data_IF_377059788627
#
_entry.id   IF_377059788627
#
_cell.length_a   1.000
_cell.length_b   1.000
_cell.length_c   1.000
_cell.angle_alpha   90.00
_cell.angle_beta   90.00
_cell.angle_gamma   90.00
#
_symmetry.space_group_name_H-M   'P 1'
#
loop_
_entity.id
_entity.type
_entity.pdbx_description
1 polymer ?
#
# COMPACT_ATOMS: atom_id res chain seq x y z
N UNK A 1 1.37 -6.36 13.48
CA UNK A 1 1.73 -5.83 12.02
C UNK A 1 0.79 -4.00 11.71
N UNK A 2 1.80 -3.15 11.14
CA UNK A 2 0.65 -2.14 10.92
C UNK A 2 1.00 -1.26 9.27
N UNK A 3 -0.36 -0.98 8.91
CA UNK A 3 -0.71 -0.71 7.18
C UNK A 3 -0.86 0.34 7.05
N UNK A 4 -0.31 0.68 6.20
CA UNK A 4 -0.79 1.72 5.38
C UNK A 4 -1.70 1.38 3.84
N UNK A 5 -2.96 2.04 3.71
CA UNK A 5 -3.41 2.14 2.45
C UNK A 5 -3.44 3.33 1.68
N UNK A 6 -2.46 3.39 0.90
CA UNK A 6 -2.24 4.82 -0.16
C UNK A 6 -2.93 4.57 -1.05
N UNK A 7 -4.70 5.47 -1.43
CA UNK A 7 -5.47 5.23 -2.43
C UNK A 7 -6.42 4.53 -1.89
N UNK A 8 -6.68 4.42 -0.59
CA UNK A 8 -8.07 3.89 0.04
C UNK A 8 -9.31 4.19 -0.32
N UNK A 9 -9.30 5.30 -0.81
CA UNK A 9 -11.28 5.64 -1.30
C UNK A 9 -11.16 5.52 -2.60
N UNK A 10 -10.47 4.72 -3.68
CA UNK A 10 -10.41 4.35 -5.19
C UNK A 10 -10.70 3.12 -4.90
N UNK A 11 -11.36 2.41 -6.06
CA UNK A 11 -11.35 1.02 -5.87
C UNK A 11 -10.94 0.23 -5.85
N UNK A 12 -9.34 -0.28 -6.17
CA UNK A 12 -8.70 -1.40 -5.64
C UNK A 12 -8.24 -0.92 -4.26
N UNK A 13 -8.21 0.82 -3.63
CA UNK A 13 -7.52 0.58 -2.04
C UNK A 13 -8.76 0.04 -1.10
N UNK A 14 -10.23 0.18 -1.64
CA UNK A 14 -11.77 -0.14 -0.86
C UNK A 14 -11.61 -1.55 -1.03
N UNK A 15 -10.72 -2.51 -2.29
CA UNK A 15 -10.46 -4.09 -2.58
C UNK A 15 -9.69 -3.99 -1.48
N UNK A 16 -8.67 -4.15 -1.46
CA UNK A 16 -7.19 -4.00 -0.42
C UNK A 16 -7.87 -3.65 1.09
N UNK A 17 -8.89 -2.86 1.61
CA UNK A 17 -9.34 -2.54 2.89
C UNK A 17 -10.11 -3.91 2.58
N UNK A 18 -10.94 -4.64 2.14
CA UNK A 18 -11.87 -6.02 2.09
C UNK A 18 -11.03 -7.03 2.28
N UNK A 19 -10.12 -7.07 1.39
CA UNK A 19 -9.44 -8.30 1.37
C UNK A 19 -8.55 -8.60 2.81
N UNK A 20 -7.55 -7.43 3.32
CA UNK A 20 -7.41 -7.40 4.82
C UNK A 20 -8.96 -8.14 5.80
N UNK A 21 -9.50 -7.62 5.81
CA UNK A 21 -10.94 -8.04 6.80
C UNK A 21 -11.17 -9.28 6.25
N UNK A 22 -11.86 -9.61 5.31
CA UNK A 22 -12.04 -10.67 4.56
C UNK A 22 -11.17 -11.99 5.43
N UNK A 23 -9.83 -11.81 4.76
CA UNK A 23 -8.49 -12.73 5.36
C UNK A 23 -8.54 -13.09 7.14
N UNK A 24 -9.18 -11.64 7.97
CA UNK A 24 -9.05 -11.66 9.16
C UNK A 24 -7.19 -11.21 9.14
N UNK A 25 -6.67 -10.91 8.86
CA UNK A 25 -5.39 -10.18 8.58
C UNK A 25 -5.21 -9.62 10.28
N UNK A 26 -3.86 -10.55 10.90
CA UNK A 26 -3.76 -9.59 12.20
C UNK A 26 -2.59 -7.98 11.76
N UNK A 27 -3.56 -6.70 12.15
CA UNK A 27 -3.68 -5.75 11.80
C UNK A 27 -3.42 -5.13 13.31
N UNK A 28 -2.53 -4.41 13.71
CA UNK A 28 -1.89 -3.76 14.71
C UNK A 28 -3.31 -2.30 14.44
N UNK A 29 -2.65 -2.07 13.68
CA UNK A 29 -2.47 -0.73 12.89
C UNK A 29 -3.04 -0.04 11.82
N UNK A 30 -3.94 0.17 11.01
CA UNK A 30 -4.13 0.44 9.94
C UNK A 30 -4.79 2.11 9.82
N UNK A 31 -3.67 1.99 8.80
CA UNK A 31 -3.75 3.79 8.03
C UNK A 31 -4.78 3.85 7.23
N UNK A 32 -5.79 4.93 6.48
CA UNK A 32 -5.92 5.19 5.10
C UNK A 32 -5.77 6.60 4.75
N UNK A 33 -4.72 6.53 3.41
CA UNK A 33 -4.05 7.89 3.23
C UNK A 33 -5.32 7.86 1.38
N UNK A 34 -5.31 9.18 1.44
CA UNK A 34 -6.35 9.23 0.40
C UNK A 34 -5.70 11.42 -0.28
N UNK A 35 -6.21 11.18 -1.42
CA UNK A 35 -6.18 13.03 -2.06
C UNK A 35 -6.86 13.46 -0.83
N UNK A 36 -5.86 14.89 -1.02
CA UNK A 36 -7.03 16.01 0.10
C UNK A 36 -8.51 16.07 -0.41
N UNK A 37 -8.78 15.87 -1.21
CA UNK A 37 -10.54 15.98 -1.43
C UNK A 37 -11.21 15.12 -0.87
N UNK A 38 -10.49 13.89 -0.74
CA UNK A 38 -10.93 12.69 0.01
C UNK A 38 -10.61 12.46 1.67
N UNK A 39 -9.87 13.16 2.15
CA UNK A 39 -9.61 13.44 3.80
C UNK A 39 -11.04 13.34 4.47
N UNK A 40 -10.80 12.94 6.08
CA UNK A 40 -11.81 13.26 6.67
C UNK A 40 -12.88 12.29 5.94
N UNK A 41 -13.26 11.41 5.31
CA UNK A 41 -14.01 10.51 4.73
C UNK A 41 -13.75 9.13 5.57
N UNK A 42 -14.77 8.50 6.17
CA UNK A 42 -14.86 7.25 7.09
C UNK A 42 -15.00 5.99 6.14
N UNK A 43 -13.97 5.33 6.62
CA UNK A 43 -14.24 3.85 6.29
C UNK A 43 -14.57 3.18 6.69
N UNK A 44 -15.14 1.53 6.83
CA UNK A 44 -15.53 0.68 7.91
C UNK A 44 -14.37 0.00 7.97
N UNK A 45 -14.35 -0.82 8.45
CA UNK A 45 -12.90 -1.67 9.21
C UNK A 45 -13.49 -2.41 10.57
N UNK A 46 -13.63 -3.87 10.14
CA UNK A 46 -14.34 -4.62 11.27
C UNK A 46 -15.13 -4.05 12.32
N UNK A 47 -16.64 -2.86 11.68
CA UNK A 47 -17.27 -2.27 12.02
C UNK A 47 -16.84 -0.93 12.50
N UNK A 48 -15.88 -1.16 12.90
CA UNK A 48 -15.29 0.64 13.41
C UNK A 48 -14.66 1.47 12.56
N UNK A 49 -15.22 2.35 12.31
CA UNK A 49 -14.54 3.66 11.42
C UNK A 49 -13.03 4.50 11.64
N UNK A 50 -12.86 4.51 10.26
CA UNK A 50 -11.33 5.02 9.73
C UNK A 50 -11.30 5.67 8.86
N UNK A 51 -10.49 7.10 9.88
CA UNK A 51 -10.57 8.56 9.15
C UNK A 51 -9.69 8.43 8.11
N UNK A 52 -9.82 8.63 6.81
CA UNK A 52 -8.83 9.00 5.72
C UNK A 52 -8.49 10.09 5.89
N UNK A 53 -6.76 9.71 5.69
CA UNK A 53 -5.86 11.03 5.99
C UNK A 53 -5.08 11.53 4.62
N UNK A 54 -4.75 12.69 4.65
CA UNK A 54 -3.39 12.98 3.70
C UNK A 54 -2.46 12.87 3.70
N UNK A 55 -1.93 12.44 3.03
CA UNK A 55 -0.08 12.01 3.08
C UNK A 55 0.58 13.51 3.71
N UNK A 56 1.11 13.34 4.65
CA UNK A 56 2.33 13.79 4.71
C UNK A 56 4.02 13.80 5.14
N UNK A 57 4.96 14.51 5.15
CA UNK A 57 6.06 13.59 5.49
C UNK A 57 6.16 12.71 6.40
N UNK A 58 5.41 12.58 7.76
CA UNK A 58 5.44 11.85 8.44
C UNK A 58 4.33 10.75 8.47
N UNK A 59 3.67 10.47 7.44
CA UNK A 59 2.53 9.76 7.40
C UNK A 59 2.65 7.98 7.55
N UNK A 60 3.61 7.62 7.44
CA UNK A 60 4.31 6.60 6.97
C UNK A 60 5.34 5.79 8.09
N UNK A 61 5.59 6.78 9.04
CA UNK A 61 5.87 6.58 10.03
C UNK A 61 6.21 5.50 11.30
N UNK A 62 6.91 4.78 11.42
CA UNK A 62 6.32 3.82 12.31
C UNK A 62 5.19 2.52 11.54
N UNK A 63 4.97 2.32 10.07
CA UNK A 63 3.99 1.57 10.00
C UNK A 63 5.43 0.77 8.69
N UNK A 64 5.18 -1.02 9.29
CA UNK A 64 5.62 -2.02 8.87
C UNK A 64 5.58 -1.93 7.02
N UNK A 65 4.09 -1.77 6.61
CA UNK A 65 3.95 -2.14 5.00
C UNK A 65 2.94 -0.55 4.30
N UNK A 66 2.95 -0.66 2.96
CA UNK A 66 2.22 0.77 2.66
C UNK A 66 1.77 -0.38 1.49
N UNK A 67 0.07 -0.58 1.45
CA UNK A 67 -0.38 -0.95 -0.26
C UNK A 67 -0.54 0.58 -0.68
N UNK A 68 -0.18 -0.07 -2.24
CA UNK A 68 -0.05 1.17 -3.02
C UNK A 68 -0.98 1.25 -4.02
N UNK A 69 -2.31 2.06 -4.15
CA UNK A 69 -3.43 1.43 -4.80
C UNK A 69 -3.73 3.01 -5.83
N UNK A 70 -2.37 3.93 -5.63
CA UNK A 70 -2.20 5.57 -6.53
C UNK A 70 -1.81 5.39 -8.16
N UNK A 71 -1.80 6.25 -8.63
CA UNK A 71 -1.03 6.33 -9.98
C UNK A 71 0.65 6.25 -10.36
N UNK A 72 1.45 5.93 -10.81
CA UNK A 72 2.61 5.65 -11.34
C UNK A 72 3.50 7.40 -10.97
N UNK A 73 2.64 8.51 -11.14
CA UNK A 73 2.90 9.37 -10.93
C UNK A 73 3.26 9.68 -8.77
N UNK A 74 2.28 9.38 -8.35
CA UNK A 74 2.21 9.16 -6.92
C UNK A 74 2.85 8.43 -5.98
N UNK A 75 3.31 7.11 -6.81
CA UNK A 75 3.83 5.53 -6.21
C UNK A 75 5.35 6.41 -6.02
N UNK A 76 6.07 7.13 -7.26
CA UNK A 76 7.11 8.10 -7.33
C UNK A 76 7.16 8.73 -6.60
N UNK A 77 6.50 9.89 -6.35
CA UNK A 77 6.42 10.71 -4.73
C UNK A 77 6.89 10.34 -3.81
N UNK A 78 5.79 9.37 -3.47
CA UNK A 78 5.32 8.34 -1.84
C UNK A 78 7.00 7.91 -1.46
N UNK A 79 7.07 6.87 -2.92
CA UNK A 79 8.18 5.74 -2.63
C UNK A 79 9.53 6.51 -1.44
N UNK A 80 9.91 7.43 -1.66
CA UNK A 80 11.06 8.08 -1.12
C UNK A 80 10.74 8.54 0.62
N UNK A 81 9.78 8.79 0.95
CA UNK A 81 9.18 9.02 2.01
C UNK A 81 8.78 8.10 3.00
N UNK A 82 8.58 6.66 2.56
CA UNK A 82 7.88 5.11 2.88
C UNK A 82 9.10 4.84 2.98
N UNK A 83 10.04 4.78 2.23
CA UNK A 83 11.25 4.10 2.78
C UNK A 83 12.18 5.02 3.60
N UNK A 84 11.89 6.12 4.12
CA UNK A 84 12.76 7.23 4.87
C UNK A 84 12.01 6.54 5.95
N UNK A 85 10.29 6.34 6.21
CA UNK A 85 9.96 5.83 7.42
C UNK A 85 10.36 4.11 7.41
N UNK A 86 11.11 3.53 7.13
CA UNK A 86 11.69 1.66 6.84
C UNK A 86 10.07 0.80 6.47
N UNK A 87 9.35 1.69 5.96
CA UNK A 87 8.08 0.60 5.86
C UNK A 87 8.30 0.05 4.04
N UNK A 88 7.54 -1.14 3.80
CA UNK A 88 7.85 -1.83 2.52
C UNK A 88 6.52 -1.06 1.62
N UNK A 89 7.19 -0.76 0.65
CA UNK A 89 5.62 -0.20 -0.68
C UNK A 89 5.24 -1.69 -1.40
N UNK A 90 4.26 -2.07 -0.81
CA UNK A 90 3.74 -3.31 -2.44
C UNK A 90 3.07 -2.27 -3.27
N UNK A 91 3.42 -2.02 -4.45
CA UNK A 91 3.02 -1.18 -5.18
C UNK A 91 1.90 -1.97 -6.71
N UNK A 92 0.77 -1.55 -6.46
CA UNK A 92 -0.05 -2.06 -7.39
C UNK A 92 -0.50 -1.10 -8.93
N UNK A 93 0.69 0.34 -8.94
CA UNK A 93 1.05 0.46 -10.31
C UNK A 93 1.83 -0.41 -11.05
N UNK A 94 2.20 0.27 -12.26
CA UNK A 94 2.75 -0.75 -13.31
C UNK A 94 4.50 0.73 -13.24
N UNK A 95 4.49 1.27 -12.18
CA UNK A 95 5.63 2.27 -12.10
C UNK A 95 7.32 1.81 -12.24
N UNK A 96 7.32 0.43 -11.21
CA UNK A 96 8.77 -0.06 -11.02
C UNK A 96 8.69 -1.21 -11.59
N UNK A 97 7.76 -1.78 -12.15
CA UNK A 97 7.67 -3.47 -12.52
C UNK A 97 9.08 -4.05 -13.37
N UNK A 98 9.32 -2.92 -14.21
CA UNK A 98 10.56 -3.47 -15.33
C UNK A 98 11.75 -2.74 -14.64
N UNK A 99 11.79 -2.04 -13.41
CA UNK A 99 13.04 -2.30 -12.58
C UNK A 99 13.79 -2.97 -11.89
N UNK A 100 14.77 -3.55 -12.64
CA UNK A 100 15.89 -4.84 -12.19
C UNK A 100 16.29 -5.13 -10.67
N UNK A 101 15.77 -4.14 -9.91
CA UNK A 101 16.25 -4.30 -8.36
C UNK A 101 14.58 -3.83 -8.19
N UNK A 102 13.75 -4.09 -8.34
CA UNK A 102 12.59 -4.29 -7.92
C UNK A 102 11.78 -5.48 -8.34
N UNK A 103 11.65 -6.27 -7.04
CA UNK A 103 10.38 -7.92 -7.31
C UNK A 103 9.65 -7.71 -8.19
N UNK A 104 9.12 -8.16 -8.65
CA UNK A 104 7.81 -8.33 -9.45
C UNK A 104 6.98 -9.79 -8.81
N UNK A 105 6.15 -9.50 -8.20
CA UNK A 105 5.98 -10.97 -7.15
C UNK A 105 4.22 -11.79 -7.39
N UNK A 106 3.86 -12.66 -7.76
CA UNK A 106 2.69 -13.51 -7.86
C UNK A 106 3.39 -14.09 -6.58
N UNK A 107 2.44 -14.29 -5.47
CA UNK A 107 3.49 -15.14 -4.23
C UNK A 107 3.07 -16.84 -4.33
N UNK A 108 2.34 -17.49 -5.28
CA UNK A 108 2.44 -18.98 -5.56
C UNK A 108 3.61 -19.05 -6.67
N UNK A 109 3.81 -18.39 -7.83
CA UNK A 109 5.13 -18.46 -8.62
C UNK A 109 6.38 -17.92 -8.26
N UNK A 110 6.48 -16.72 -7.53
CA UNK A 110 8.13 -16.34 -7.09
C UNK A 110 7.85 -15.48 -5.68
N UNK A 111 6.95 -15.95 -4.75
CA UNK A 111 7.24 -15.15 -3.08
C UNK A 111 8.25 -15.17 -2.90
N UNK A 112 9.07 -16.12 -3.01
CA UNK A 112 10.82 -15.89 -2.21
C UNK A 112 11.15 -15.16 -2.76
N UNK A 113 10.61 -14.12 -4.01
CA UNK A 113 11.63 -12.77 -4.72
C UNK A 113 11.04 -11.57 -3.81
N UNK A 114 10.00 -11.91 -2.70
CA UNK A 114 9.42 -10.58 -2.14
C UNK A 114 10.73 -10.31 -0.97
N UNK A 115 11.35 -11.62 -0.69
CA UNK A 115 12.37 -11.63 0.86
C UNK A 115 13.85 -10.53 -0.06
N UNK A 116 14.31 -10.56 -1.03
CA UNK A 116 15.02 -9.82 -1.76
C UNK A 116 14.69 -7.79 -2.30
N UNK A 117 13.59 -7.66 -1.45
CA UNK A 117 13.05 -6.05 -1.98
C UNK A 117 14.10 -5.31 -1.46
N UNK A 118 14.66 -4.08 -1.99
CA UNK A 118 14.96 -3.02 -1.35
C UNK A 118 13.58 -2.31 -0.92
N UNK A 119 12.83 -2.03 -0.04
CA UNK A 119 12.04 -1.38 0.18
C UNK A 119 10.57 -1.10 -1.09
N UNK A 120 10.50 -1.93 -1.59
CA UNK A 120 9.20 -1.81 -2.70
C UNK A 120 9.20 -2.84 -3.22
N UNK A 121 7.81 -3.81 -3.10
CA UNK A 121 7.53 -4.94 -4.30
C UNK A 121 6.73 -4.22 -5.32
N UNK A 122 6.53 -4.81 -6.50
CA UNK A 122 5.68 -4.73 -7.60
C UNK A 122 4.81 -5.52 -7.90
N UNK A 123 3.59 -5.65 -7.72
CA UNK A 123 2.29 -6.48 -8.19
C UNK A 123 2.19 -6.25 -9.93
N UNK A 124 2.08 -7.37 -10.86
CA UNK A 124 2.03 -7.78 -11.92
C UNK A 124 0.69 -7.13 -12.50
N UNK A 125 0.45 -7.14 -13.87
CA UNK A 125 -0.53 -6.48 -14.39
C UNK A 125 -2.00 -7.40 -14.21
N UNK A 126 -2.52 -7.33 -14.00
CA UNK A 126 -4.37 -8.29 -13.73
C UNK A 126 -4.50 -9.20 -14.71
N UNK A 127 -3.70 -8.92 -16.27
CA UNK A 127 -4.30 -9.98 -16.91
C UNK A 127 -2.63 -10.37 -17.62
N UNK A 128 -1.82 -10.20 -16.48
CA UNK A 128 -0.92 -11.64 -16.31
C UNK A 128 -0.83 -12.51 -15.84
#
# INVERSE_FOLDING_TARGET
MKIGILGATGAVGRQMLECIEEQNLAVDELRLFSSPRSAGRVLSFHGEGITVQVVDEHSFEGLDYVLGAVSNALTKEYLPLIQKANAVLIDNSSAFRLQDDVPLVVPEINGDDALHHHGIISNPNCST
#
